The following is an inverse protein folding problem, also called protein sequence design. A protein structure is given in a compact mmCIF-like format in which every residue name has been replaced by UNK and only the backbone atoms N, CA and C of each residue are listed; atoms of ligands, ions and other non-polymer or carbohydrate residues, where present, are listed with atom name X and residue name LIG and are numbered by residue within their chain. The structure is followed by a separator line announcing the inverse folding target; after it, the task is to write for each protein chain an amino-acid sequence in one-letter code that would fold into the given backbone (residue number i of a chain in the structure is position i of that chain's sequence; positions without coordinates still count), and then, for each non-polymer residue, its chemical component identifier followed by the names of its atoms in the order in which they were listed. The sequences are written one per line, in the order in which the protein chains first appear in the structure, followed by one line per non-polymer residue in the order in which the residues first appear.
data_IF_437276539488
#
_entry.id   IF_437276539488
#
_cell.length_a   1.000
_cell.length_b   1.000
_cell.length_c   1.000
_cell.angle_alpha   90.00
_cell.angle_beta   90.00
_cell.angle_gamma   90.00
#
_symmetry.space_group_name_H-M   'P 1'
#
loop_
_entity.id
_entity.type
_entity.pdbx_description
1 polymer ?
#
# COMPACT_ATOMS: atom_id res chain seq x y z
N UNK A 1 14.34 -16.69 -17.25
CA UNK A 1 13.19 -16.28 -17.85
C UNK A 1 12.12 -16.04 -16.85
N UNK A 2 11.70 -15.07 -17.04
CA UNK A 2 10.30 -14.14 -15.98
C UNK A 2 9.26 -14.84 -16.10
N UNK A 3 8.80 -14.95 -14.56
CA UNK A 3 7.37 -15.90 -14.81
C UNK A 3 6.60 -14.29 -14.95
N UNK A 4 5.41 -14.98 -15.55
CA UNK A 4 4.37 -14.16 -15.42
C UNK A 4 3.78 -13.62 -14.19
N UNK A 5 3.73 -14.62 -13.42
CA UNK A 5 3.78 -13.95 -11.97
C UNK A 5 4.78 -12.85 -11.66
N UNK A 6 6.37 -12.96 -11.75
CA UNK A 6 7.10 -12.34 -11.50
C UNK A 6 6.96 -10.80 -12.19
N UNK A 7 5.82 -10.60 -13.26
CA UNK A 7 5.93 -9.67 -13.88
C UNK A 7 4.98 -9.13 -13.29
N UNK A 8 3.41 -9.97 -12.96
CA UNK A 8 2.40 -8.86 -12.19
C UNK A 8 2.70 -8.49 -11.32
N UNK A 9 3.81 -9.49 -10.11
CA UNK A 9 4.35 -8.98 -8.76
C UNK A 9 4.78 -7.79 -8.49
N UNK A 10 5.91 -7.53 -9.61
CA UNK A 10 6.55 -6.27 -10.00
C UNK A 10 5.83 -5.19 -10.43
N UNK A 11 4.62 -5.31 -11.03
CA UNK A 11 3.93 -4.67 -11.38
C UNK A 11 2.62 -4.02 -9.97
N UNK A 12 2.78 -4.38 -9.60
CA UNK A 12 1.88 -4.17 -7.74
C UNK A 12 2.93 -3.18 -7.19
N UNK A 13 4.26 -3.54 -7.20
CA UNK A 13 5.90 -2.67 -6.46
C UNK A 13 5.23 -1.71 -7.55
N UNK A 14 5.53 -1.87 -8.91
CA UNK A 14 5.30 0.06 -9.52
C UNK A 14 4.07 0.68 -8.45
N UNK A 15 3.19 -0.17 -8.78
CA UNK A 15 1.93 0.42 -8.30
C UNK A 15 1.79 1.17 -6.68
N UNK A 16 2.35 0.37 -5.55
CA UNK A 16 2.69 1.28 -4.30
C UNK A 16 4.11 2.12 -4.72
N UNK A 17 5.31 2.16 -5.40
CA UNK A 17 6.11 3.22 -5.68
C UNK A 17 5.05 4.43 -5.93
N UNK A 18 3.96 4.26 -6.95
CA UNK A 18 2.97 5.70 -7.53
C UNK A 18 2.46 6.33 -6.35
N UNK A 19 1.62 5.36 -5.36
CA UNK A 19 0.65 6.11 -4.40
C UNK A 19 2.01 6.56 -3.52
N UNK A 20 3.16 5.87 -3.29
CA UNK A 20 4.14 6.68 -2.33
C UNK A 20 3.98 8.22 -3.07
N UNK A 21 4.47 8.76 -4.22
CA UNK A 21 4.94 9.44 -4.89
C UNK A 21 3.57 10.67 -5.02
N UNK A 22 2.23 10.17 -5.23
CA UNK A 22 1.19 10.57 -4.77
C UNK A 22 0.95 11.18 -3.63
N UNK A 23 1.27 10.58 -2.49
CA UNK A 23 1.12 11.05 -1.47
C UNK A 23 2.14 11.52 -0.92
N UNK A 24 3.26 12.09 -1.36
CA UNK A 24 4.69 13.20 -1.60
C UNK A 24 3.95 14.42 -1.84
N UNK A 25 3.06 14.17 -3.09
CA UNK A 25 2.40 15.37 -3.55
C UNK A 25 1.66 16.17 -2.67
N UNK A 26 0.52 15.31 -2.04
CA UNK A 26 -0.61 15.94 -1.31
C UNK A 26 0.30 16.25 -0.18
N UNK A 27 1.31 16.13 0.65
CA UNK A 27 1.94 16.16 1.47
C UNK A 27 2.71 17.66 1.21
N UNK A 28 2.76 18.07 0.56
CA UNK A 28 3.66 19.10 -0.57
C UNK A 28 1.97 20.24 -1.09
N UNK A 29 0.96 19.60 -0.82
CA UNK A 29 0.08 20.57 -1.19
C UNK A 29 -0.34 21.19 0.43
N UNK A 30 -0.44 20.17 1.48
CA UNK A 30 -0.92 20.70 2.76
C UNK A 30 0.19 21.44 3.11
N UNK A 31 1.39 21.25 3.11
CA UNK A 31 2.59 22.27 3.63
C UNK A 31 2.49 23.72 2.96
N UNK A 32 1.71 23.85 1.59
CA UNK A 32 1.66 25.23 0.91
C UNK A 32 0.27 25.60 1.71
N UNK A 33 -0.49 25.16 2.00
CA UNK A 33 -1.50 25.27 2.62
C UNK A 33 -1.43 25.86 4.45
N UNK A 34 -0.93 25.17 4.97
CA UNK A 34 -0.20 25.49 6.44
C UNK A 34 0.65 27.10 5.78
N UNK A 35 1.18 26.95 5.07
CA UNK A 35 1.66 28.90 4.63
C UNK A 35 0.37 29.77 4.74
N UNK A 36 -0.20 29.09 3.60
CA UNK A 36 -1.83 30.24 4.22
C UNK A 36 -1.96 30.84 5.18
N UNK A 37 -2.84 30.00 6.16
CA UNK A 37 -2.54 29.99 7.57
C UNK A 37 -1.26 30.66 8.13
N UNK A 38 -0.38 30.17 8.11
CA UNK A 38 0.63 31.34 8.34
C UNK A 38 0.88 32.90 8.10
N UNK A 39 0.59 33.06 6.56
CA UNK A 39 0.67 34.31 6.26
C UNK A 39 -0.73 34.87 6.67
N UNK A 40 -2.02 34.51 7.13
CA UNK A 40 -3.04 35.37 7.80
C UNK A 40 -2.68 35.32 9.17
N UNK A 41 -2.05 34.51 9.75
CA UNK A 41 -1.93 34.43 11.51
C UNK A 41 -1.19 35.49 11.89
N UNK A 42 -0.17 35.93 10.72
CA UNK A 42 1.13 36.65 10.71
C UNK A 42 0.80 38.20 10.57
N UNK A 43 -0.46 37.99 9.53
CA UNK A 43 -0.97 39.86 9.62
C UNK A 43 -2.13 40.06 10.60
N UNK A 44 -2.07 39.18 11.40
CA UNK A 44 -2.69 39.05 12.98
C UNK A 44 -2.23 39.99 13.94
N UNK A 45 -1.21 39.09 14.16
CA UNK A 45 -0.06 39.32 15.04
C UNK A 45 1.14 40.38 14.66
N UNK A 46 1.71 40.28 13.52
CA UNK A 46 2.52 41.24 12.93
C UNK A 46 1.72 42.31 12.30
N UNK A 47 0.52 43.42 12.48
CA UNK A 47 -0.32 44.01 11.90
C UNK A 47 0.67 45.43 11.06
N UNK A 48 1.65 44.92 10.41
CA UNK A 48 2.64 45.84 9.05
C UNK A 48 1.32 45.66 7.93
N UNK A 49 1.82 46.84 6.96
CA UNK A 49 1.17 46.53 5.63
C UNK A 49 1.77 45.67 4.47
N UNK A 50 2.86 45.17 4.70
CA UNK A 50 3.45 44.45 3.93
C UNK A 50 2.78 42.71 4.09
N UNK A 51 2.32 42.41 5.61
CA UNK A 51 1.76 41.19 5.88
C UNK A 51 0.16 41.27 5.58
N UNK A 52 -0.23 42.33 5.88
CA UNK A 52 -1.91 42.54 5.28
C UNK A 52 -1.73 42.49 3.57
N UNK A 53 -1.00 42.89 3.09
CA UNK A 53 -0.94 42.47 1.38
C UNK A 53 -1.30 41.24 1.46
N UNK A 54 -0.08 40.38 1.60
CA UNK A 54 0.41 39.28 1.90
C UNK A 54 -0.97 38.11 1.97
N UNK A 55 -1.84 38.66 3.40
CA UNK A 55 -2.98 37.61 3.82
C UNK A 55 -4.02 37.82 3.14
N UNK A 56 -4.31 39.31 2.52
CA UNK A 56 -5.30 39.67 1.46
C UNK A 56 -4.96 38.82 0.11
N UNK A 57 -4.03 38.68 -0.04
CA UNK A 57 -3.50 37.79 -1.63
C UNK A 57 -3.67 36.43 -1.06
N UNK A 58 -4.28 35.58 -0.14
CA UNK A 58 -4.26 34.17 -0.10
C UNK A 58 -5.70 33.97 0.33
N UNK A 59 -6.19 32.87 -0.56
CA UNK A 59 -7.44 32.45 -0.44
C UNK A 59 -8.27 32.81 0.79
N UNK A 60 -9.28 32.60 1.40
CA UNK A 60 -9.95 32.95 2.16
C UNK A 60 -10.14 32.06 3.25
N UNK A 61 -10.19 31.82 4.78
CA UNK A 61 -9.61 30.77 5.85
C UNK A 61 -10.76 29.83 5.60
N UNK A 62 -12.22 30.20 4.78
CA UNK A 62 -12.90 28.70 4.88
C UNK A 62 -12.58 28.03 3.33
N UNK A 63 -12.27 28.29 2.07
CA UNK A 63 -11.51 27.92 1.16
C UNK A 63 -10.29 27.03 1.90
N UNK A 64 -9.36 27.89 2.48
CA UNK A 64 -7.72 27.03 3.12
C UNK A 64 -8.18 25.71 3.97
N UNK A 65 -9.32 25.84 4.91
CA UNK A 65 -9.84 25.12 5.54
C UNK A 65 -10.48 23.54 5.03
N UNK A 66 -11.48 23.70 3.81
CA UNK A 66 -12.03 22.99 2.60
C UNK A 66 -11.35 22.64 2.75
N UNK A 67 -9.50 22.84 1.45
CA UNK A 67 -8.80 22.24 0.99
C UNK A 67 -7.94 21.27 1.96
N UNK A 68 -7.27 22.09 3.00
CA UNK A 68 -6.91 20.70 4.02
C UNK A 68 -7.77 19.68 4.45
N UNK A 69 -8.91 19.79 4.75
CA UNK A 69 -10.09 18.84 4.70
C UNK A 69 -9.38 17.82 3.44
N UNK A 70 -9.92 18.20 2.58
CA UNK A 70 -9.58 17.29 0.93
C UNK A 70 -8.30 16.95 1.07
N UNK A 71 -7.31 17.61 1.58
CA UNK A 71 -5.80 16.71 1.41
C UNK A 71 -5.88 15.73 2.05
N UNK A 72 -6.09 16.25 3.15
CA UNK A 72 -6.09 14.73 4.44
C UNK A 72 -6.73 13.67 4.48
N UNK A 73 -8.55 14.09 3.78
CA UNK A 73 -9.36 12.45 2.99
C UNK A 73 -8.15 11.74 2.37
N UNK A 74 -8.03 13.06 1.02
CA UNK A 74 -7.04 11.90 -0.33
C UNK A 74 -5.70 11.03 0.22
N UNK A 75 -4.88 11.71 1.25
CA UNK A 75 -3.80 11.24 1.67
C UNK A 75 -4.06 10.01 2.70
N UNK A 76 -5.03 9.94 3.39
CA UNK A 76 -5.86 9.20 4.56
C UNK A 76 -6.18 7.60 3.37
N UNK A 77 -6.30 8.06 2.57
CA UNK A 77 -6.82 7.08 0.87
C UNK A 77 -6.22 6.09 0.69
N UNK A 78 -5.38 7.21 0.15
CA UNK A 78 -3.79 6.62 -0.30
C UNK A 78 -2.83 5.62 1.10
N UNK A 79 -3.12 6.24 1.71
CA UNK A 79 -2.42 4.93 2.94
C UNK A 79 -3.05 3.82 3.30
N UNK A 80 -4.63 3.94 2.96
CA UNK A 80 -4.69 2.92 2.93
C UNK A 80 -4.57 1.78 1.86
N UNK A 81 -4.32 2.51 0.61
CA UNK A 81 -4.56 1.98 -0.83
C UNK A 81 -2.49 1.04 -0.30
N UNK A 82 -1.79 1.79 -0.20
CA UNK A 82 -0.74 1.58 0.29
C UNK A 82 -0.23 0.46 0.83
N UNK A 83 -1.10 0.19 2.52
CA UNK A 83 -1.21 -0.77 3.02
C UNK A 83 -1.96 -2.29 2.64
N UNK A 84 -2.92 -1.90 1.98
CA UNK A 84 -3.40 -3.08 1.41
C UNK A 84 -3.11 -4.13 0.13
N UNK A 85 -2.27 -2.84 -0.85
CA UNK A 85 -1.22 -3.71 -1.58
C UNK A 85 -0.02 -3.95 -1.16
N UNK A 86 0.56 -3.22 -0.19
CA UNK A 86 1.94 -4.14 0.50
C UNK A 86 1.31 -5.12 1.63
N UNK A 87 -0.03 -5.76 2.00
CA UNK A 87 -0.01 -6.90 3.00
C UNK A 87 -0.68 -7.86 1.67
N UNK A 88 -1.16 -7.45 0.75
CA UNK A 88 -1.53 -8.38 -0.67
C UNK A 88 0.21 -9.28 -1.02
N UNK A 89 0.76 -7.55 -1.60
CA UNK A 89 2.41 -8.41 -2.10
C UNK A 89 2.90 -9.45 -1.12
N UNK A 90 2.96 -9.14 0.28
CA UNK A 90 3.24 -9.83 1.23
C UNK A 90 2.88 -11.45 1.19
N UNK A 91 1.35 -11.72 1.10
CA UNK A 91 1.07 -12.72 0.98
C UNK A 91 1.48 -13.36 -0.02
N UNK A 92 1.22 -13.47 -1.24
CA UNK A 92 1.80 -13.15 -2.76
C UNK A 92 3.42 -13.96 -2.53
N UNK A 93 4.34 -13.26 -2.05
CA UNK A 93 5.67 -13.22 -1.87
C UNK A 93 5.67 -15.01 -1.13
N UNK A 94 4.82 -14.96 0.21
CA UNK A 94 5.08 -15.61 1.30
C UNK A 94 4.39 -17.17 0.38
N UNK A 95 3.81 -16.99 -0.42
CA UNK A 95 3.04 -18.21 -0.69
C UNK A 95 3.57 -18.74 -2.50
N UNK A 96 4.65 -17.73 -2.38
CA UNK A 96 5.09 -17.64 -3.69
C UNK A 96 4.02 -17.77 -5.41
N UNK A 97 2.89 -17.32 -4.99
CA UNK A 97 1.65 -17.44 -5.79
C UNK A 97 0.68 -15.93 -5.89
N UNK A 98 0.97 -15.62 -7.41
CA UNK A 98 0.20 -13.97 -7.57
C UNK A 98 -1.63 -13.97 -7.45
N UNK A 99 -1.84 -14.52 -8.15
CA UNK A 99 -3.28 -14.45 -8.69
C UNK A 99 -3.87 -15.72 -9.97
N UNK A 100 -5.30 -15.78 -9.30
CA UNK A 100 -5.51 -17.00 -10.52
C UNK A 100 -5.13 -16.56 -12.02
N UNK A 101 -4.69 -17.60 -13.06
CA UNK A 101 -4.45 -17.09 -14.49
C UNK A 101 -5.78 -17.19 -15.47
N UNK A 102 -6.76 -17.77 -14.96
CA UNK A 102 -7.89 -17.89 -15.26
C UNK A 102 -9.01 -17.13 -15.02
N UNK A 103 -9.13 -16.23 -13.87
CA UNK A 103 -10.36 -15.26 -13.42
C UNK A 103 -9.63 -14.05 -12.69
N UNK A 104 -8.27 -13.98 -12.25
CA UNK A 104 -7.72 -12.84 -11.63
C UNK A 104 -7.80 -12.93 -9.97
N UNK A 105 -9.08 -13.78 -9.88
CA UNK A 105 -8.75 -14.17 -8.33
C UNK A 105 -8.12 -14.12 -7.29
N UNK A 106 -8.19 -13.90 -5.97
CA UNK A 106 -6.93 -13.60 -4.98
C UNK A 106 -6.43 -15.17 -5.01
N UNK A 107 -5.36 -14.90 -4.16
CA UNK A 107 -4.11 -16.09 -4.34
C UNK A 107 -4.23 -16.60 -2.57
N UNK A 108 -4.93 -18.32 -2.65
CA UNK A 108 -3.68 -19.03 -1.56
C UNK A 108 -4.61 -20.78 -2.01
N UNK A 109 -4.39 -21.95 -2.11
CA UNK A 109 -2.83 -21.99 -0.83
C UNK A 109 -2.10 -23.42 -1.81
N UNK A 110 -1.63 -23.68 -1.08
CA UNK A 110 -0.92 -25.30 -1.29
C UNK A 110 -1.52 -26.09 0.14
N UNK A 111 -2.29 -26.70 -0.28
CA UNK A 111 -2.49 -27.83 0.34
C UNK A 111 -1.85 -28.75 0.95
N UNK A 112 -1.54 -29.17 1.92
CA UNK A 112 -0.57 -29.92 2.77
C UNK A 112 -1.08 -31.24 2.68
N UNK A 113 -1.11 -31.99 1.79
CA UNK A 113 -1.32 -33.22 2.26
C UNK A 113 -0.76 -34.74 2.97
N UNK A 114 -1.42 -35.44 3.70
CA UNK A 114 -1.13 -36.00 4.34
C UNK A 114 -1.56 -37.59 3.53
N UNK A 115 -0.45 -38.12 3.12
CA UNK A 115 -1.00 -39.96 2.30
C UNK A 115 -0.41 -40.71 3.68
N UNK A 116 -1.03 -41.38 3.80
CA UNK A 116 -0.69 -42.06 5.04
C UNK A 116 -0.79 -43.96 3.99
N UNK A 117 0.72 -43.92 4.06
CA UNK A 117 1.32 -45.44 3.20
C UNK A 117 1.11 -46.32 5.00
N UNK A 118 1.30 -47.83 4.29
CA UNK A 118 1.31 -48.95 5.48
C UNK A 118 2.31 -48.52 6.34
N UNK A 119 3.46 -47.91 6.42
CA UNK A 119 4.42 -47.89 7.21
C UNK A 119 5.33 -46.57 7.65
N UNK A 120 4.00 -45.47 6.79
CA UNK A 120 4.93 -43.89 6.56
C UNK A 120 3.59 -43.03 6.33
N UNK A 121 3.74 -41.72 7.18
CA UNK A 121 3.03 -40.66 6.31
C UNK A 121 4.08 -39.97 6.01
N UNK A 122 3.70 -40.05 4.44
CA UNK A 122 3.85 -38.69 3.44
C UNK A 122 3.45 -37.38 3.57
N UNK A 123 4.03 -36.33 3.42
CA UNK A 123 3.47 -35.09 2.95
C UNK A 123 4.13 -34.76 1.49
N UNK A 124 2.80 -34.57 0.98
CA UNK A 124 2.56 -33.82 -0.25
C UNK A 124 2.45 -32.12 0.00
N UNK A 125 2.53 -31.51 -1.37
CA UNK A 125 1.96 -30.00 -1.56
C UNK A 125 0.97 -30.06 -3.02
N UNK A 126 0.00 -30.29 -2.78
CA UNK A 126 -0.82 -30.11 -3.65
C UNK A 126 -1.35 -28.68 -4.39
N UNK A 127 -1.47 -28.52 -5.42
CA UNK A 127 -1.88 -27.05 -6.21
C UNK A 127 -3.35 -26.96 -6.49
N UNK A 128 -4.24 -26.30 -5.04
CA UNK A 128 -5.36 -26.42 -5.19
C UNK A 128 -5.92 -25.60 -6.05
N UNK A 129 -6.76 -25.95 -6.91
CA UNK A 129 -7.94 -25.46 -8.01
C UNK A 129 -8.29 -23.95 -7.31
N UNK A 130 -8.55 -22.71 -8.13
CA UNK A 130 -9.42 -21.62 -8.13
C UNK A 130 -10.56 -21.95 -7.49
N UNK A 131 -10.96 -21.19 -6.01
CA UNK A 131 -12.14 -21.39 -5.44
C UNK A 131 -13.48 -20.80 -6.21
N UNK A 132 -12.73 -19.83 -6.78
CA UNK A 132 -13.87 -19.06 -7.74
C UNK A 132 -14.22 -19.26 -8.97
N UNK A 133 -13.23 -20.06 -9.34
CA UNK A 133 -13.59 -20.36 -11.08
C UNK A 133 -13.11 -21.68 -11.72
N UNK A 134 -12.73 -22.68 -10.34
CA UNK A 134 -12.22 -23.74 -10.54
C UNK A 134 -11.09 -24.26 -11.59
N UNK A 135 -10.25 -22.91 -12.13
CA UNK A 135 -9.47 -23.40 -12.94
C UNK A 135 -8.09 -23.44 -12.44
N UNK A 136 -7.42 -23.47 -13.43
CA UNK A 136 -5.78 -24.58 -13.38
C UNK A 136 -4.67 -24.44 -12.46
N UNK A 137 -5.50 -23.08 -11.51
CA UNK A 137 -4.29 -22.75 -10.67
C UNK A 137 -3.80 -21.13 -10.42
N UNK A 138 -2.86 -20.64 -9.86
CA UNK A 138 -2.69 -19.51 -9.62
C UNK A 138 -1.15 -19.49 -10.44
N UNK A 139 -0.62 -18.15 -10.87
CA UNK A 139 0.70 -17.41 -11.75
C UNK A 139 1.30 -17.42 -10.16
N UNK A 140 2.42 -18.36 -10.64
CA UNK A 140 3.85 -18.69 -9.68
C UNK A 140 4.56 -17.85 -9.91
N UNK A 141 5.80 -17.12 -8.78
CA UNK A 141 6.61 -16.14 -8.55
C UNK A 141 7.87 -17.01 -8.97
N UNK A 142 9.20 -16.47 -9.24
CA UNK A 142 10.22 -17.59 -9.03
C UNK A 142 10.91 -17.24 -7.32
N UNK A 143 10.95 -18.36 -6.91
CA UNK A 143 11.78 -18.55 -5.44
C UNK A 143 12.69 -17.38 -5.43
N UNK A 144 13.87 -17.18 -6.18
CA UNK A 144 14.18 -15.87 -6.28
C UNK A 144 14.24 -14.26 -6.11
N UNK A 145 12.90 -14.29 -6.64
CA UNK A 145 11.85 -12.96 -6.77
C UNK A 145 11.48 -12.68 -5.50
N UNK A 146 10.65 -13.73 -5.18
CA UNK A 146 9.76 -13.54 -4.23
C UNK A 146 10.95 -13.38 -2.71
N UNK A 147 12.02 -14.07 -2.67
CA UNK A 147 12.84 -13.66 -1.28
C UNK A 147 13.83 -12.36 -0.87
N UNK A 148 14.12 -12.13 -2.42
CA UNK A 148 14.00 -10.35 -2.84
C UNK A 148 13.30 -9.76 -2.42
N UNK A 149 12.20 -9.79 -2.76
CA UNK A 149 11.03 -9.13 -2.64
C UNK A 149 10.65 -8.74 -1.15
N UNK A 150 10.83 -10.04 -0.60
CA UNK A 150 10.43 -10.04 0.74
C UNK A 150 11.35 -8.81 1.71
N UNK A 151 12.86 -9.37 1.67
CA UNK A 151 13.62 -8.72 2.30
C UNK A 151 13.80 -7.45 2.03
N UNK A 152 13.62 -6.74 0.85
CA UNK A 152 13.39 -5.57 0.42
C UNK A 152 12.42 -4.73 1.18
N UNK A 153 11.21 -4.88 1.02
CA UNK A 153 9.88 -5.08 1.71
C UNK A 153 9.62 -4.60 3.16
N UNK A 154 10.63 -5.95 4.17
CA UNK A 154 10.85 -6.11 5.19
C UNK A 154 10.22 -4.88 6.36
N UNK A 155 11.41 -3.80 5.78
CA UNK A 155 11.26 -2.39 6.52
C UNK A 155 10.20 -1.27 5.91
N UNK A 156 9.64 -1.40 5.07
CA UNK A 156 8.36 -0.98 4.67
C UNK A 156 7.32 -1.51 5.56
N UNK A 157 7.47 -2.45 5.76
CA UNK A 157 6.19 -3.26 6.74
C UNK A 157 6.07 -3.28 7.58
N UNK A 158 7.37 -3.10 8.53
CA UNK A 158 7.72 -2.89 10.15
C UNK A 158 6.88 -1.20 10.17
N UNK A 159 6.92 -0.67 9.06
CA UNK A 159 6.57 1.35 9.28
C UNK A 159 5.49 1.53 9.82
N UNK A 160 4.38 0.08 9.20
CA UNK A 160 2.84 0.07 8.34
C UNK A 160 2.40 -0.92 9.44
N UNK A 161 3.03 -1.95 10.08
CA UNK A 161 2.74 -3.00 11.55
C UNK A 161 2.41 -2.17 12.58
N UNK A 162 3.43 -0.64 12.66
CA UNK A 162 3.77 -0.47 14.16
C UNK A 162 2.77 0.31 14.27
N UNK A 163 1.87 1.21 13.24
CA UNK A 163 0.96 1.74 13.33
C UNK A 163 -0.50 1.17 13.30
N UNK A 164 -0.58 -0.30 13.12
CA UNK A 164 -1.07 -1.23 14.01
C UNK A 164 -1.96 -1.39 14.88
N UNK A 165 -0.50 -1.82 15.89
CA UNK A 165 -0.42 -1.91 17.13
C UNK A 165 -1.06 -0.65 18.20
N UNK A 166 -0.15 0.53 18.32
CA UNK A 166 -0.96 1.22 18.11
C UNK A 166 -2.42 2.11 18.17
N UNK A 167 -3.09 1.83 16.96
CA UNK A 167 -4.53 1.72 16.95
C UNK A 167 -5.13 0.81 17.11
N UNK A 168 -4.46 -0.16 17.74
CA UNK A 168 -5.73 -1.56 18.03
C UNK A 168 -5.42 -1.59 19.84
N UNK A 169 -5.03 -0.54 20.27
CA UNK A 169 -4.73 -0.11 22.02
C UNK A 169 -5.06 -1.92 22.52
N UNK A 170 -3.87 -2.57 22.66
CA UNK A 170 -3.71 -3.59 23.33
C UNK A 170 -2.50 -2.91 24.19
#
# INVERSE_FOLDING_TARGET
MSSKGDELLFSKLERVQQTFAEYLSEATNLAKQVNYVLDRLRAIVYSNTENKIKAISRPDPKTISESIANIIEKMTSLLKIQQDLLQQILNECSQEKVQCDTCSGAGSIKEKIYVRDEDSINEFYQDKRCDQCNGLGFLQTTKPFSEQALIMLHHLIDLYTYDMQERTGK
#
